data_IF_139485894026
#
_entry.id   IF_139485894026
#
_cell.length_a   1.000
_cell.length_b   1.000
_cell.length_c   1.000
_cell.angle_alpha   90.00
_cell.angle_beta   90.00
_cell.angle_gamma   90.00
#
_symmetry.space_group_name_H-M   'P 1'
#
loop_
_entity.id
_entity.type
_entity.pdbx_description
1 polymer ?
#
# COMPACT_ATOMS: atom_id res chain seq x y z
N UNK A 1 27.52 -9.70 -26.84
CA UNK A 1 27.67 -10.08 -25.24
C UNK A 1 27.63 -11.88 -25.48
N UNK A 2 29.17 -12.23 -24.91
CA UNK A 2 29.09 -13.47 -24.89
C UNK A 2 28.16 -14.37 -24.33
N UNK A 3 27.64 -15.13 -24.46
CA UNK A 3 26.96 -15.92 -24.14
C UNK A 3 27.42 -17.34 -22.73
N UNK A 4 28.33 -17.41 -22.89
CA UNK A 4 29.06 -18.19 -22.08
C UNK A 4 29.53 -17.22 -21.07
N UNK A 5 29.84 -16.31 -20.54
CA UNK A 5 29.83 -15.39 -19.81
C UNK A 5 29.44 -15.31 -18.80
N UNK A 6 27.83 -15.61 -19.10
CA UNK A 6 26.47 -15.06 -18.28
C UNK A 6 25.74 -16.42 -17.10
N UNK A 7 25.61 -17.36 -17.36
CA UNK A 7 25.07 -18.27 -16.62
C UNK A 7 26.09 -18.90 -15.32
N UNK A 8 27.37 -18.83 -15.36
CA UNK A 8 28.09 -19.54 -14.47
C UNK A 8 28.28 -18.63 -13.34
N UNK A 9 28.32 -17.18 -13.83
CA UNK A 9 28.29 -16.19 -13.08
C UNK A 9 26.96 -15.60 -12.08
N UNK A 10 25.83 -15.77 -13.44
CA UNK A 10 24.80 -15.45 -12.91
C UNK A 10 24.53 -16.69 -11.53
N UNK A 11 24.62 -18.05 -11.98
CA UNK A 11 24.36 -18.89 -11.35
C UNK A 11 25.43 -19.12 -9.60
N UNK A 12 26.44 -18.00 -10.01
CA UNK A 12 27.37 -17.56 -8.62
C UNK A 12 26.87 -16.92 -7.92
N UNK A 13 26.19 -15.95 -8.38
CA UNK A 13 25.91 -14.62 -8.09
C UNK A 13 24.54 -14.99 -6.81
N UNK A 14 23.47 -16.04 -8.02
CA UNK A 14 22.63 -16.55 -7.24
C UNK A 14 22.73 -17.61 -5.71
N UNK A 15 23.99 -17.98 -5.72
CA UNK A 15 23.81 -18.55 -4.66
C UNK A 15 24.54 -18.03 -3.64
N UNK A 16 25.54 -17.10 -3.82
CA UNK A 16 26.04 -16.47 -3.22
C UNK A 16 25.24 -15.38 -2.14
N UNK A 17 24.33 -14.83 -2.99
CA UNK A 17 22.99 -14.21 -2.27
C UNK A 17 22.22 -14.93 -1.61
N UNK A 18 22.06 -16.38 -2.19
CA UNK A 18 21.15 -17.29 -1.09
C UNK A 18 21.52 -17.83 0.04
N UNK A 19 23.47 -17.95 0.23
CA UNK A 19 24.26 -18.25 1.31
C UNK A 19 23.93 -17.01 1.94
N UNK A 20 24.31 -15.99 1.55
CA UNK A 20 24.49 -14.78 2.44
C UNK A 20 22.86 -14.42 3.10
N UNK A 21 22.11 -15.29 2.52
CA UNK A 21 20.69 -14.65 3.15
C UNK A 21 20.41 -15.76 4.41
N UNK A 22 20.82 -17.30 3.89
CA UNK A 22 20.92 -18.13 4.89
C UNK A 22 21.60 -17.66 5.83
N UNK A 23 22.78 -17.09 6.17
CA UNK A 23 23.95 -16.97 7.40
C UNK A 23 23.31 -15.96 7.79
N UNK A 24 22.56 -14.64 7.43
CA UNK A 24 22.00 -13.53 8.18
C UNK A 24 20.76 -14.16 8.66
N UNK A 25 20.28 -14.78 8.20
CA UNK A 25 19.03 -15.78 8.90
C UNK A 25 19.55 -16.65 10.25
N UNK A 26 20.07 -17.47 10.36
CA UNK A 26 20.89 -18.39 11.18
C UNK A 26 21.49 -17.64 12.32
N UNK A 27 22.43 -16.51 12.11
CA UNK A 27 22.76 -15.21 13.04
C UNK A 27 21.93 -14.59 13.68
N UNK A 28 20.28 -13.87 13.29
CA UNK A 28 19.55 -13.52 13.77
C UNK A 28 18.69 -14.86 15.05
N UNK A 29 18.77 -15.64 14.83
CA UNK A 29 18.40 -16.55 15.67
C UNK A 29 19.15 -17.30 16.99
N UNK A 30 20.82 -16.82 16.56
CA UNK A 30 21.75 -17.59 17.13
C UNK A 30 22.73 -16.37 17.99
N UNK A 31 21.96 -15.36 17.65
CA UNK A 31 23.06 -14.29 18.82
C UNK A 31 21.86 -13.44 19.78
N UNK A 32 22.47 -14.10 21.41
CA UNK A 32 21.59 -13.79 22.04
C UNK A 32 21.32 -12.34 22.66
N UNK A 33 22.92 -11.51 22.25
CA UNK A 33 22.54 -9.97 22.66
C UNK A 33 21.92 -9.45 21.73
N UNK A 34 21.05 -8.49 22.59
CA UNK A 34 19.19 -8.40 22.06
C UNK A 34 19.87 -6.95 21.05
N UNK A 35 20.88 -5.99 21.77
CA UNK A 35 21.47 -4.66 20.66
C UNK A 35 21.84 -5.39 19.63
N UNK A 36 22.64 -6.14 19.10
CA UNK A 36 23.44 -6.82 18.02
C UNK A 36 22.09 -7.22 17.31
N UNK A 37 21.63 -8.18 17.83
CA UNK A 37 19.99 -8.31 16.77
C UNK A 37 19.44 -7.36 16.38
N UNK A 38 19.07 -6.85 17.42
CA UNK A 38 17.76 -5.39 16.79
C UNK A 38 18.64 -4.34 16.30
N UNK A 39 19.94 -4.18 16.27
CA UNK A 39 20.24 -3.11 15.27
C UNK A 39 20.71 -3.56 14.14
N UNK A 40 21.77 -4.72 14.14
CA UNK A 40 22.65 -5.00 12.94
C UNK A 40 21.63 -6.26 12.00
N UNK A 41 21.38 -6.77 12.30
CA UNK A 41 20.76 -7.82 11.53
C UNK A 41 19.30 -7.26 11.24
N UNK A 42 18.65 -6.81 11.88
CA UNK A 42 17.47 -5.71 11.44
C UNK A 42 17.55 -4.82 10.37
N UNK A 43 18.33 -4.43 10.80
CA UNK A 43 18.47 -3.14 9.95
C UNK A 43 19.55 -3.47 7.94
N UNK A 44 20.17 -4.23 8.54
CA UNK A 44 20.51 -5.19 7.32
C UNK A 44 19.83 -5.88 6.39
N UNK A 45 18.80 -6.61 7.00
CA UNK A 45 17.73 -7.32 6.06
C UNK A 45 16.56 -5.66 5.64
N UNK A 46 16.66 -4.86 6.51
CA UNK A 46 15.76 -4.13 5.73
C UNK A 46 16.57 -3.17 5.05
N UNK A 47 17.91 -3.19 5.32
CA UNK A 47 18.42 -2.45 4.04
C UNK A 47 18.37 -3.22 2.26
N UNK A 48 18.48 -4.37 3.12
CA UNK A 48 18.25 -5.37 1.37
C UNK A 48 17.37 -5.58 0.70
N UNK A 49 15.64 -5.54 1.70
CA UNK A 49 14.63 -5.59 1.28
C UNK A 49 14.49 -4.44 0.51
N UNK A 50 14.84 -2.93 1.15
CA UNK A 50 14.71 -1.55 0.54
C UNK A 50 15.40 -1.87 -1.17
N UNK A 51 16.75 -2.32 -1.28
CA UNK A 51 17.12 -2.66 -2.27
C UNK A 51 16.79 -3.53 -3.34
N UNK A 52 16.09 -4.58 -2.96
CA UNK A 52 15.54 -5.24 -3.80
C UNK A 52 13.96 -5.12 -4.37
N UNK A 53 13.16 -3.89 -3.61
CA UNK A 53 12.15 -3.92 -3.72
C UNK A 53 12.93 -2.25 -4.89
N UNK A 54 13.86 -1.94 -4.64
CA UNK A 54 13.93 -0.67 -5.67
C UNK A 54 14.50 -0.78 -6.81
N UNK A 55 15.21 -2.10 -6.85
CA UNK A 55 15.75 -3.05 -8.13
C UNK A 55 13.99 -3.47 -8.80
N UNK A 56 13.73 -3.60 -8.61
CA UNK A 56 12.04 -4.53 -8.69
C UNK A 56 11.35 -3.42 -8.93
N UNK A 57 11.26 -2.06 -8.41
CA UNK A 57 10.34 -0.81 -8.98
C UNK A 57 11.04 -0.24 -10.59
N UNK A 58 12.61 -0.30 -10.35
CA UNK A 58 13.03 0.57 -11.72
C UNK A 58 12.97 -0.83 -12.44
N UNK A 59 12.98 -1.85 -12.90
CA UNK A 59 12.80 -2.97 -13.84
C UNK A 59 11.75 -3.29 -14.19
N UNK A 60 10.50 -3.01 -13.26
CA UNK A 60 9.54 -3.50 -13.69
C UNK A 60 8.67 -2.32 -13.65
N UNK A 61 8.17 -1.40 -13.26
CA UNK A 61 7.52 -0.01 -13.07
C UNK A 61 8.36 0.95 -13.81
N UNK A 62 9.81 1.65 -13.92
CA UNK A 62 10.18 2.47 -14.33
C UNK A 62 10.84 2.28 -15.91
N UNK A 63 11.65 1.30 -16.45
CA UNK A 63 12.14 0.71 -17.73
C UNK A 63 10.83 0.86 -18.16
N UNK A 64 9.77 -0.52 -18.44
CA UNK A 64 8.41 -0.02 -19.13
C UNK A 64 8.10 0.91 -19.20
N UNK A 65 7.54 2.35 -18.37
CA UNK A 65 7.17 3.22 -18.48
C UNK A 65 8.26 4.18 -19.13
N UNK A 66 9.50 3.99 -19.34
CA UNK A 66 10.28 5.00 -20.22
C UNK A 66 10.04 4.65 -21.84
N UNK A 67 10.14 3.23 -21.82
CA UNK A 67 9.75 2.25 -22.59
C UNK A 67 8.29 3.01 -23.59
N UNK A 68 7.11 2.65 -22.65
CA UNK A 68 6.20 3.37 -22.87
C UNK A 68 5.74 4.51 -23.79
N UNK A 69 6.72 5.31 -23.42
CA UNK A 69 6.59 7.21 -23.48
C UNK A 69 6.49 7.52 -24.85
N UNK A 70 7.61 7.23 -25.88
CA UNK A 70 7.84 7.13 -27.14
C UNK A 70 6.55 7.06 -27.74
N UNK A 71 5.91 5.46 -27.21
CA UNK A 71 4.97 5.10 -28.14
C UNK A 71 3.59 6.16 -27.78
N UNK A 72 3.84 6.35 -26.65
CA UNK A 72 2.14 6.93 -26.60
C UNK A 72 1.92 8.65 -27.49
N UNK A 73 3.20 9.08 -26.98
CA UNK A 73 3.09 10.51 -27.84
C UNK A 73 2.96 10.51 -29.38
N UNK A 74 3.28 8.74 -30.28
CA UNK A 74 3.29 8.60 -32.04
C UNK A 74 1.76 7.93 -31.79
N UNK A 75 0.97 7.63 -30.85
CA UNK A 75 -0.44 6.97 -30.72
C UNK A 75 -1.81 8.16 -30.89
N UNK A 76 -2.55 7.36 -32.18
CA UNK A 76 -3.37 8.42 -32.78
C UNK A 76 -4.58 7.78 -32.21
N UNK A 77 -5.27 8.52 -31.32
CA UNK A 77 -6.47 8.58 -30.79
C UNK A 77 -7.45 8.23 -31.77
N UNK A 78 -7.33 8.91 -32.76
CA UNK A 78 -9.15 8.72 -34.10
C UNK A 78 -8.68 7.56 -35.10
N UNK A 79 -7.37 6.85 -34.28
CA UNK A 79 -7.62 5.41 -35.51
C UNK A 79 -7.29 4.38 -34.89
N UNK A 80 -7.10 4.40 -33.25
CA UNK A 80 -7.22 3.55 -32.48
C UNK A 80 -5.90 2.54 -32.48
N UNK A 81 -4.58 3.74 -32.97
CA UNK A 81 -3.41 2.70 -33.93
C UNK A 81 -2.17 3.81 -33.68
N UNK A 82 -1.51 3.51 -34.38
CA UNK A 82 -0.30 4.02 -35.09
C UNK A 82 0.04 4.74 -36.52
N UNK A 83 0.52 5.79 -37.01
CA UNK A 83 0.00 6.29 -38.45
C UNK A 83 1.46 5.19 -39.17
N UNK A 84 0.74 5.00 -40.75
CA UNK A 84 1.02 3.58 -41.43
C UNK A 84 2.37 3.96 -41.51
N UNK A 85 2.94 5.44 -41.37
CA UNK A 85 4.48 5.50 -41.84
C UNK A 85 5.33 5.04 -40.84
N UNK A 86 4.98 4.89 -39.50
CA UNK A 86 5.88 4.48 -38.64
C UNK A 86 5.97 2.51 -38.71
N UNK A 87 4.89 1.62 -39.14
CA UNK A 87 5.32 0.37 -39.65
C UNK A 87 5.99 0.20 -40.56
N UNK A 88 6.04 1.15 -41.77
CA UNK A 88 6.91 0.98 -42.98
C UNK A 88 8.28 1.53 -42.42
N UNK A 89 8.48 2.39 -41.13
CA UNK A 89 10.35 2.77 -40.75
C UNK A 89 10.84 1.56 -40.31
N UNK A 90 12.00 0.78 -40.64
CA UNK A 90 12.90 -0.47 -40.22
C UNK A 90 12.97 0.08 -38.97
N UNK A 91 13.42 1.36 -38.70
CA UNK A 91 14.10 1.43 -37.19
C UNK A 91 13.02 1.44 -36.18
N UNK A 92 11.91 2.07 -36.51
CA UNK A 92 10.35 2.02 -35.39
C UNK A 92 10.07 0.46 -35.19
N UNK A 93 10.01 0.19 -36.42
CA UNK A 93 9.59 -1.39 -36.16
C UNK A 93 10.14 -2.52 -35.34
N UNK A 94 11.62 -2.26 -35.58
CA UNK A 94 12.39 -3.30 -35.08
C UNK A 94 12.36 -2.71 -33.19
N UNK A 95 12.62 -1.58 -33.20
CA UNK A 95 12.50 -1.27 -31.30
C UNK A 95 10.77 -1.28 -31.13
N UNK A 96 9.92 -1.32 -32.28
CA UNK A 96 8.35 -1.64 -31.56
C UNK A 96 8.76 -2.89 -30.92
N UNK A 97 8.99 -4.34 -32.14
CA UNK A 97 9.45 -5.33 -32.00
C UNK A 97 9.83 -5.76 -30.71
N UNK A 98 11.51 -5.43 -30.28
CA UNK A 98 12.09 -6.16 -29.06
C UNK A 98 11.45 -5.03 -28.31
N UNK A 99 11.10 -3.90 -27.74
CA UNK A 99 10.57 -2.82 -26.34
C UNK A 99 9.27 -3.82 -26.00
N UNK A 100 8.52 -3.82 -26.82
CA UNK A 100 7.00 -4.32 -26.30
C UNK A 100 6.85 -5.72 -25.66
N UNK A 101 8.21 -6.69 -26.23
CA UNK A 101 8.14 -8.08 -24.98
C UNK A 101 8.56 -7.65 -23.64
N UNK A 102 9.28 -6.09 -23.82
CA UNK A 102 8.72 -5.89 -21.87
C UNK A 102 7.95 -5.47 -21.38
N UNK A 103 6.82 -4.48 -22.52
CA UNK A 103 5.81 -3.85 -21.81
C UNK A 103 4.67 -4.98 -21.89
N UNK A 104 4.27 -6.26 -22.50
CA UNK A 104 3.73 -6.90 -22.78
C UNK A 104 4.26 -8.46 -22.16
N UNK A 105 2.70 -8.95 -21.99
CA UNK A 105 3.21 -10.30 -21.82
C UNK A 105 3.23 -10.95 -22.98
N UNK A 106 4.91 -11.49 -22.97
CA UNK A 106 4.94 -12.29 -24.21
C UNK A 106 4.44 -13.62 -24.08
N UNK A 107 4.67 -14.45 -22.45
CA UNK A 107 4.44 -16.13 -22.28
C UNK A 107 4.30 -15.95 -21.02
N UNK A 108 3.42 -17.59 -20.92
CA UNK A 108 3.43 -17.70 -19.72
C UNK A 108 3.85 -17.56 -18.28
N UNK A 109 5.43 -17.95 -18.77
CA UNK A 109 6.08 -17.82 -17.71
C UNK A 109 6.84 -16.53 -17.27
N UNK A 110 6.62 -15.43 -18.52
CA UNK A 110 6.96 -14.22 -18.64
C UNK A 110 5.90 -13.52 -17.47
N UNK A 111 4.69 -13.87 -17.72
CA UNK A 111 3.36 -13.31 -16.91
C UNK A 111 3.57 -14.08 -15.38
N UNK A 112 3.83 -15.20 -15.07
CA UNK A 112 4.40 -15.81 -13.90
C UNK A 112 5.03 -15.05 -13.26
N UNK A 113 6.80 -14.67 -13.53
CA UNK A 113 7.28 -14.07 -13.08
C UNK A 113 7.32 -12.36 -13.07
N UNK A 114 6.41 -11.43 -13.67
CA UNK A 114 6.23 -10.32 -13.49
C UNK A 114 4.93 -10.31 -12.29
N UNK A 115 4.18 -11.78 -12.27
CA UNK A 115 3.10 -11.45 -11.39
C UNK A 115 3.83 -11.81 -9.49
N UNK A 116 5.02 -12.70 -10.00
CA UNK A 116 5.85 -13.03 -8.62
C UNK A 116 6.30 -11.72 -8.33
N UNK A 117 7.06 -10.80 -9.23
CA UNK A 117 7.85 -9.76 -8.37
C UNK A 117 6.72 -8.73 -8.19
N UNK A 118 5.53 -8.60 -8.92
CA UNK A 118 4.60 -7.67 -8.27
C UNK A 118 4.01 -8.10 -6.30
N UNK A 119 3.66 -9.74 -6.50
CA UNK A 119 3.36 -9.63 -5.21
C UNK A 119 4.69 -9.32 -3.89
N UNK A 120 5.89 -9.47 -4.62
CA UNK A 120 7.19 -9.78 -4.07
C UNK A 120 7.14 -7.70 -3.34
N UNK A 121 7.26 -7.05 -4.15
CA UNK A 121 6.58 -6.00 -4.09
C UNK A 121 5.55 -5.09 -2.95
N UNK A 122 4.26 -5.92 -3.25
CA UNK A 122 3.33 -6.12 -2.61
C UNK A 122 4.12 -6.04 -0.98
N UNK A 123 4.34 -7.37 -0.62
CA UNK A 123 4.83 -8.01 0.93
C UNK A 123 5.85 -7.48 0.98
N UNK A 124 6.89 -6.81 0.08
CA UNK A 124 7.71 -5.94 0.43
C UNK A 124 7.24 -3.75 1.03
N UNK A 125 6.19 -4.05 0.70
CA UNK A 125 5.79 -2.65 0.98
C UNK A 125 5.12 -2.74 2.52
N UNK A 126 4.26 -4.06 2.67
CA UNK A 126 3.43 -4.70 3.64
C UNK A 126 4.17 -4.48 4.84
N UNK A 127 5.34 -5.23 4.73
CA UNK A 127 6.35 -5.32 5.63
C UNK A 127 7.15 -3.99 6.01
N UNK A 128 7.22 -3.26 4.91
CA UNK A 128 8.12 -1.75 5.61
C UNK A 128 6.93 -0.99 5.95
N UNK A 129 5.90 -1.05 6.29
CA UNK A 129 4.69 -0.27 6.56
C UNK A 129 4.34 -0.83 8.21
N UNK A 130 4.37 -2.34 8.56
CA UNK A 130 4.32 -2.78 10.01
C UNK A 130 6.05 -2.50 10.54
N UNK A 131 7.02 -2.23 10.31
CA UNK A 131 8.15 -2.24 10.70
C UNK A 131 8.15 -1.22 10.99
N UNK A 132 7.84 0.39 9.78
CA UNK A 132 7.94 1.82 10.21
C UNK A 132 7.22 2.11 10.80
N UNK A 133 6.11 1.71 11.48
CA UNK A 133 5.16 2.10 12.63
C UNK A 133 4.67 3.32 12.58
N UNK A 134 4.30 3.93 11.01
CA UNK A 134 3.86 5.53 10.93
C UNK A 134 2.97 6.05 11.63
N UNK A 135 2.89 7.09 12.00
CA UNK A 135 2.18 8.09 12.69
C UNK A 135 1.26 8.59 12.07
N UNK A 136 1.65 9.09 10.81
CA UNK A 136 0.18 9.16 9.96
C UNK A 136 0.34 7.79 8.80
N UNK A 137 -1.47 7.34 8.59
CA UNK A 137 -1.03 6.30 7.55
C UNK A 137 -2.34 6.58 6.60
N UNK A 138 -2.24 7.26 5.73
CA UNK A 138 -3.53 7.18 4.41
C UNK A 138 -3.29 6.15 3.39
N UNK A 139 -4.17 5.26 3.26
CA UNK A 139 -5.19 3.98 2.61
C UNK A 139 -6.02 4.27 1.30
N UNK A 140 -6.47 5.34 1.58
CA UNK A 140 -8.05 5.52 0.69
C UNK A 140 -7.55 5.26 -0.91
N UNK A 141 -8.67 4.81 -1.32
CA UNK A 141 -8.48 4.51 -2.51
C UNK A 141 -7.75 3.58 -3.56
N UNK A 142 -7.68 2.34 -2.44
CA UNK A 142 -7.02 0.97 -2.73
C UNK A 142 -7.29 -0.14 -2.71
N UNK A 143 -9.26 -0.03 -2.86
CA UNK A 143 -9.92 -1.29 -2.78
C UNK A 143 -9.78 -2.04 -1.93
N UNK A 144 -9.11 -1.99 -0.76
CA UNK A 144 -9.34 -2.62 0.71
C UNK A 144 -10.69 -3.34 0.87
N UNK A 145 -10.52 -4.56 1.37
CA UNK A 145 -11.78 -5.19 1.86
C UNK A 145 -11.44 -5.56 3.51
N UNK A 146 -10.24 -5.62 4.03
CA UNK A 146 -10.38 -5.72 5.41
C UNK A 146 -9.22 -5.15 5.31
N UNK A 147 -8.93 -4.51 7.15
CA UNK A 147 -7.68 -4.11 7.61
C UNK A 147 -6.83 -5.06 8.58
N UNK A 148 -5.63 -5.19 8.40
CA UNK A 148 -4.58 -6.56 8.69
C UNK A 148 -4.68 -5.72 10.30
N UNK A 149 -4.77 -6.67 11.79
CA UNK A 149 -4.91 -6.06 13.21
C UNK A 149 -3.05 -5.49 12.91
N UNK A 150 -2.39 -6.14 12.51
CA UNK A 150 -0.73 -5.75 12.81
C UNK A 150 -0.97 -3.91 12.59
N UNK A 151 -1.97 -3.14 11.47
CA UNK A 151 -1.78 -1.88 11.64
C UNK A 151 -2.35 -1.29 12.54
N UNK A 152 -3.40 -1.45 13.17
CA UNK A 152 -4.27 -0.97 14.63
C UNK A 152 -3.33 -1.92 15.61
N UNK A 153 -2.44 -2.61 15.75
CA UNK A 153 -1.32 -2.83 16.64
C UNK A 153 -0.39 -2.11 16.93
N UNK A 154 -0.35 -0.76 15.93
CA UNK A 154 0.68 0.29 15.78
C UNK A 154 0.70 1.15 17.13
N UNK A 155 1.57 1.10 18.31
CA UNK A 155 1.15 2.32 19.56
C UNK A 155 1.34 3.56 18.74
N UNK A 156 2.20 3.87 17.50
CA UNK A 156 2.44 5.72 17.50
C UNK A 156 1.47 5.69 16.46
N UNK A 157 1.01 5.26 16.05
CA UNK A 157 -0.35 5.30 14.88
C UNK A 157 -1.37 6.27 15.73
N UNK A 158 -1.25 7.58 15.17
CA UNK A 158 -2.21 9.28 15.33
C UNK A 158 -3.43 9.13 14.22
N UNK A 159 -2.90 9.10 13.17
CA UNK A 159 -4.00 9.20 12.40
C UNK A 159 -3.93 7.86 10.97
N UNK A 160 -5.71 7.33 10.88
CA UNK A 160 -5.67 6.61 9.99
C UNK A 160 -6.82 7.27 8.76
N UNK A 161 -6.06 7.12 7.36
CA UNK A 161 -7.76 7.46 6.45
C UNK A 161 -7.75 6.15 5.69
N UNK A 162 -8.53 5.37 6.15
CA UNK A 162 -9.10 4.09 4.96
C UNK A 162 -10.62 4.73 4.27
N UNK A 163 -10.81 5.58 4.05
CA UNK A 163 -11.63 6.63 2.63
C UNK A 163 -11.69 5.80 1.62
N UNK A 164 -12.99 5.66 1.09
CA UNK A 164 -13.07 4.93 -0.25
C UNK A 164 -12.31 3.95 -0.47
N UNK A 165 -12.69 3.08 0.39
CA UNK A 165 -12.26 1.59 0.57
C UNK A 165 -13.41 1.03 1.04
N UNK A 166 -13.72 -0.67 0.12
CA UNK A 166 -14.90 -1.30 0.87
C UNK A 166 -14.82 -1.95 2.18
N UNK A 167 -14.19 -1.19 2.94
CA UNK A 167 -13.82 -2.41 4.16
C UNK A 167 -15.24 -2.44 4.87
N UNK A 168 -15.65 -3.58 5.39
CA UNK A 168 -16.61 -3.87 5.98
C UNK A 168 -16.39 -3.58 7.35
N UNK A 169 -15.60 -3.95 8.18
CA UNK A 169 -15.10 -4.40 9.21
C UNK A 169 -13.70 -4.19 9.81
N UNK A 170 -13.57 -3.44 11.04
CA UNK A 170 -11.94 -2.75 11.84
C UNK A 170 -11.67 -4.36 12.58
N UNK A 171 -10.89 -4.64 12.47
CA UNK A 171 -10.68 -6.39 13.77
C UNK A 171 -11.07 -5.68 15.08
N UNK A 172 -11.61 -6.85 15.96
CA UNK A 172 -11.88 -7.12 16.93
C UNK A 172 -10.79 -6.90 18.13
N UNK A 173 -10.26 -7.96 17.47
CA UNK A 173 -9.11 -8.24 18.32
C UNK A 173 -7.63 -7.93 18.28
N UNK A 174 -7.65 -6.62 18.85
CA UNK A 174 -6.38 -5.79 19.27
C UNK A 174 -5.57 -5.66 20.50
N UNK A 175 -4.29 -6.29 20.51
CA UNK A 175 -3.76 -6.75 21.69
C UNK A 175 -2.78 -5.31 22.01
N UNK A 176 -3.06 -4.06 21.50
CA UNK A 176 -2.15 -2.72 21.67
C UNK A 176 -3.00 -2.05 21.01
N UNK A 177 -3.86 -1.00 21.87
CA UNK A 177 -4.87 -0.27 21.34
C UNK A 177 -3.82 1.38 20.70
N UNK A 178 -3.74 1.91 19.93
CA UNK A 178 -3.03 2.75 18.95
C UNK A 178 -3.74 4.04 18.88
N UNK A 179 -2.88 5.21 20.08
CA UNK A 179 -3.54 6.36 20.55
C UNK A 179 -4.15 7.32 19.43
N UNK A 180 -4.85 6.38 18.50
CA UNK A 180 -5.51 7.00 17.23
C UNK A 180 -6.30 8.59 17.77
N UNK A 181 -6.06 10.04 17.20
CA UNK A 181 -6.48 11.00 17.54
C UNK A 181 -7.54 11.20 16.12
N UNK A 182 -7.17 10.27 15.09
CA UNK A 182 -7.84 10.76 13.73
C UNK A 182 -7.75 9.39 12.79
N UNK A 183 -9.26 9.52 12.67
CA UNK A 183 -10.22 8.64 11.59
C UNK A 183 -10.99 8.90 10.38
N UNK A 184 -10.27 8.10 9.67
CA UNK A 184 -11.47 8.73 8.14
C UNK A 184 -11.78 7.61 7.92
N UNK A 185 -13.55 7.35 7.37
CA UNK A 185 -14.33 6.02 7.30
C UNK A 185 -15.25 6.43 5.88
N UNK A 186 -14.59 7.78 5.11
CA UNK A 186 -15.31 7.81 4.74
C UNK A 186 -15.69 7.10 3.25
N UNK A 187 -16.84 6.91 3.00
CA UNK A 187 -17.30 5.62 1.71
C UNK A 187 -16.89 4.54 1.94
N UNK A 188 -16.83 3.95 3.17
CA UNK A 188 -16.46 2.42 3.07
C UNK A 188 -17.98 1.87 4.09
N UNK A 189 -17.83 0.43 4.14
CA UNK A 189 -19.07 -0.47 4.44
C UNK A 189 -18.49 -0.34 6.18
N UNK A 190 -18.32 0.17 6.99
CA UNK A 190 -18.27 0.30 8.40
C UNK A 190 -19.37 0.42 8.59
N UNK A 191 -19.81 -0.22 9.81
CA UNK A 191 -21.43 -0.71 10.38
C UNK A 191 -20.85 0.04 11.63
N UNK A 192 -19.90 -0.48 12.94
CA UNK A 192 -20.06 -0.59 14.20
C UNK A 192 -18.62 -0.07 14.31
N UNK A 193 -17.74 0.36 15.41
CA UNK A 193 -16.36 0.84 15.89
C UNK A 193 -16.42 -0.70 17.23
N UNK A 194 -14.91 -0.80 17.06
CA UNK A 194 -14.77 -2.15 18.01
C UNK A 194 -14.80 -1.69 19.17
N UNK A 195 -14.53 -2.33 20.43
CA UNK A 195 -14.64 -1.95 21.92
C UNK A 195 -13.49 -0.84 22.60
N UNK A 196 -12.34 -2.00 21.42
CA UNK A 196 -10.95 -1.46 22.13
C UNK A 196 -10.55 0.27 21.74
N UNK A 197 -11.35 0.67 20.77
CA UNK A 197 -10.88 2.26 20.36
C UNK A 197 -11.16 3.10 21.45
N UNK A 198 -10.20 3.84 21.74
CA UNK A 198 -10.95 5.08 22.78
C UNK A 198 -11.21 6.02 21.92
N UNK A 199 -12.37 6.79 22.36
CA UNK A 199 -13.19 7.28 21.36
C UNK A 199 -12.88 9.03 22.44
N UNK A 200 -12.25 9.05 23.26
CA UNK A 200 -12.12 10.38 23.88
C UNK A 200 -11.58 11.47 23.72
N UNK A 201 -10.63 11.30 22.26
CA UNK A 201 -9.82 12.30 22.11
C UNK A 201 -10.03 11.96 20.18
N UNK A 202 -10.86 10.94 19.93
CA UNK A 202 -11.12 10.48 18.75
C UNK A 202 -11.96 11.78 17.81
N UNK A 203 -11.64 12.25 16.44
CA UNK A 203 -11.67 12.96 16.21
C UNK A 203 -12.04 12.47 14.13
N UNK A 204 -13.15 12.21 13.58
CA UNK A 204 -13.44 10.88 12.49
C UNK A 204 -14.51 11.85 11.82
N UNK A 205 -14.02 10.64 10.54
CA UNK A 205 -14.80 10.92 9.09
C UNK A 205 -15.97 9.78 9.01
N UNK A 206 -16.99 9.69 8.36
CA UNK A 206 -17.67 8.46 8.01
C UNK A 206 -18.77 8.70 7.33
N UNK A 207 -18.22 9.90 6.24
CA UNK A 207 -19.91 10.04 5.53
C UNK A 207 -20.03 9.06 4.73
N UNK A 208 -21.04 8.43 4.12
CA UNK A 208 -21.51 7.73 3.58
C UNK A 208 -21.30 6.25 3.82
N UNK A 209 -20.65 6.57 5.18
CA UNK A 209 -20.82 4.90 5.58
C UNK A 209 -21.64 4.31 6.20
N UNK A 210 -22.33 3.09 6.67
CA UNK A 210 -23.74 2.50 7.28
C UNK A 210 -22.77 2.97 8.96
N UNK A 211 -22.19 3.13 8.90
CA UNK A 211 -21.99 4.12 10.84
C UNK A 211 -22.26 5.17 10.85
N UNK A 212 -22.11 6.22 10.06
CA UNK A 212 -23.24 7.51 10.02
C UNK A 212 -24.66 7.33 10.66
N UNK A 213 -25.34 6.51 9.39
CA UNK A 213 -26.83 6.30 9.66
C UNK A 213 -27.29 5.47 11.36
N UNK A 214 -26.26 4.42 11.43
CA UNK A 214 -26.53 3.94 13.47
C UNK A 214 -26.45 4.53 14.06
N UNK A 215 -25.54 6.19 13.85
CA UNK A 215 -25.11 6.78 14.82
C UNK A 215 -26.06 7.83 14.88
N UNK A 216 -26.27 8.02 13.75
CA UNK A 216 -28.00 9.23 13.54
C UNK A 216 -28.94 8.56 14.07
N UNK A 217 -29.76 7.32 13.84
CA UNK A 217 -30.64 6.84 14.19
C UNK A 217 -30.78 6.22 15.57
N UNK A 218 -29.55 5.68 16.19
CA UNK A 218 -29.11 5.18 17.35
C UNK A 218 -29.92 3.45 17.35
N UNK A 219 -29.72 3.37 15.79
CA UNK A 219 -30.28 1.56 15.74
C UNK A 219 -29.28 0.16 15.40
N UNK A 220 -29.90 -0.78 16.06
CA UNK A 220 -28.94 -1.79 15.58
C UNK A 220 -27.95 -1.92 16.78
N UNK A 221 -26.71 -2.42 16.46
CA UNK A 221 -25.63 -3.10 17.32
C UNK A 221 -25.28 -1.90 18.02
N UNK A 222 -24.93 -0.61 17.55
CA UNK A 222 -24.67 0.65 18.01
C UNK A 222 -25.31 1.02 19.31
N UNK A 223 -26.60 0.96 19.12
CA UNK A 223 -27.40 1.36 20.15
C UNK A 223 -27.50 0.78 21.50
N UNK A 224 -26.36 -0.66 22.09
CA UNK A 224 -26.23 -0.96 23.18
C UNK A 224 -24.81 -0.16 23.48
N UNK A 225 -24.17 0.58 23.17
CA UNK A 225 -22.89 0.91 23.38
C UNK A 225 -22.95 2.19 24.05
N UNK A 226 -22.13 1.84 25.47
CA UNK A 226 -22.06 3.39 26.11
C UNK A 226 -21.54 3.96 25.93
N UNK A 227 -20.80 4.47 24.68
CA UNK A 227 -19.51 5.33 23.84
C UNK A 227 -20.66 6.01 23.29
N UNK A 228 -21.81 5.34 23.03
CA UNK A 228 -22.18 5.79 21.82
C UNK A 228 -22.42 7.71 21.79
N UNK A 229 -22.70 8.39 22.93
CA UNK A 229 -22.70 9.72 22.87
C UNK A 229 -21.62 10.61 22.84
N UNK A 230 -20.38 9.93 22.96
CA UNK A 230 -19.07 10.22 22.55
C UNK A 230 -18.69 10.41 21.09
N UNK A 231 -19.21 9.18 20.66
CA UNK A 231 -19.35 8.48 18.78
C UNK A 231 -19.89 9.28 18.19
N UNK A 232 -21.18 9.92 19.02
CA UNK A 232 -21.52 11.35 17.32
C UNK A 232 -21.01 12.50 17.33
N UNK A 233 -20.21 13.08 18.51
CA UNK A 233 -19.05 14.21 18.80
C UNK A 233 -17.91 14.05 17.77
N UNK A 234 -17.62 13.04 18.57
CA UNK A 234 -16.26 12.38 17.78
C UNK A 234 -16.53 12.83 15.92
N UNK A 235 -17.33 11.69 15.32
CA UNK A 235 -17.62 11.75 14.22
C UNK A 235 -18.31 12.89 13.01
N UNK A 236 -18.34 13.18 12.13
CA UNK A 236 -18.63 13.77 11.11
C UNK A 236 -19.27 13.23 10.27
N UNK A 237 -20.59 13.35 9.91
CA UNK A 237 -21.76 12.57 9.10
C UNK A 237 -21.86 13.52 7.80
N UNK A 238 -21.57 14.54 7.75
CA UNK A 238 -22.32 15.35 7.02
C UNK A 238 -21.84 15.21 5.17
N UNK A 239 -22.44 16.65 3.97
CA UNK A 239 -21.90 16.18 3.23
C UNK A 239 -20.26 16.54 2.43
N UNK A 240 -20.08 15.45 1.82
CA UNK A 240 -18.67 15.08 1.44
C UNK A 240 -18.31 16.83 0.69
N UNK A 241 -17.00 16.93 1.09
CA UNK A 241 -16.53 18.41 0.65
C UNK A 241 -16.53 18.06 -0.86
N UNK A 242 -16.21 19.21 -2.00
CA UNK A 242 -16.17 19.18 -3.37
C UNK A 242 -14.91 18.79 -4.13
N UNK A 243 -14.00 19.41 -3.07
CA UNK A 243 -12.58 18.98 -3.53
C UNK A 243 -11.98 18.01 -2.83
N UNK A 244 -11.20 16.77 -4.66
CA UNK A 244 -11.10 15.49 -4.16
C UNK A 244 -9.92 15.47 -2.89
N UNK A 245 -8.92 16.68 -2.79
CA UNK A 245 -7.93 16.20 -1.88
C UNK A 245 -8.09 16.26 -0.44
N UNK A 246 -9.50 16.14 -0.28
CA UNK A 246 -9.37 15.87 1.13
C UNK A 246 -9.63 14.60 1.98
N UNK A 247 -9.56 12.93 0.66
CA UNK A 247 -9.15 12.39 0.96
C UNK A 247 -7.87 11.82 0.79
N UNK A 248 -6.83 12.65 0.76
CA UNK A 248 -5.73 12.28 0.79
C UNK A 248 -4.81 13.22 1.84
N UNK A 249 -5.28 14.32 2.15
CA UNK A 249 -4.88 15.24 3.28
C UNK A 249 -5.45 15.85 4.59
N UNK A 250 -5.14 15.30 5.65
CA UNK A 250 -5.80 16.19 6.82
C UNK A 250 -6.69 17.64 6.47
N UNK A 251 -7.63 17.77 6.40
CA UNK A 251 -8.53 18.88 5.95
C UNK A 251 -8.21 19.36 7.09
N UNK A 252 -6.51 20.58 7.17
CA UNK A 252 -6.53 22.07 7.93
C UNK A 252 -7.81 22.92 7.77
N UNK A 253 -8.83 23.20 6.72
CA UNK A 253 -9.79 23.60 6.71
C UNK A 253 -10.83 23.34 7.03
N UNK A 254 -11.52 21.66 7.74
CA UNK A 254 -12.48 21.56 8.49
C UNK A 254 -11.89 21.06 9.71
N UNK A 255 -10.76 21.76 10.39
CA UNK A 255 -10.13 21.47 11.86
C UNK A 255 -11.31 22.79 12.76
N UNK A 256 -12.02 23.32 12.37
CA UNK A 256 -13.15 24.19 13.23
C UNK A 256 -14.55 23.71 13.06
N UNK A 257 -14.50 22.81 11.92
CA UNK A 257 -16.27 22.07 12.11
C UNK A 257 -15.87 20.33 13.02
N UNK A 258 -14.51 19.98 13.15
CA UNK A 258 -14.28 19.04 13.98
C UNK A 258 -13.70 19.39 14.90
N UNK A 259 -13.29 20.16 15.62
CA UNK A 259 -12.61 20.70 17.10
C UNK A 259 -13.74 22.17 16.77
N UNK A 260 -15.00 21.99 17.02
CA UNK A 260 -15.37 23.28 17.86
C UNK A 260 -15.39 23.82 18.85
#
# INVERSE_FOLDING_TARGET
MDPEYDSANLFRELIETMLLTIQAYRASYLVPRPWINNTLVLRARLVGLMVNTLLDVVYYIVVPSVLFLPYYNEFDASWAGFKPSCWFSTRWLISAITEWQMLFVTSIWDAASKLFIALSIYRALLTALTLLRPTFLALTLNGFTTVPREVMENPRLRSLMLGANPVSDLPEDVRVSPPLEVLFLDMTNVSVLPSWMDVSQLVGSASLAPLCQALQTGSGLVSADPRLPKLRRAFYCGPIPSDPRYLYQYPLLSEPLLNP
#
